data_IF_456297952257
#
_entry.id   IF_456297952257
#
_cell.length_a   1.000
_cell.length_b   1.000
_cell.length_c   1.000
_cell.angle_alpha   90.00
_cell.angle_beta   90.00
_cell.angle_gamma   90.00
#
_symmetry.space_group_name_H-M   'P 1'
#
loop_
_entity.id
_entity.type
_entity.pdbx_description
1 polymer ?
#
# COMPACT_ATOMS: atom_id res chain seq x y z
N UNK A 1 15.18 6.82 -4.20
CA UNK A 1 15.77 5.88 -5.56
C UNK A 1 17.31 4.96 -4.86
N UNK A 2 17.87 5.63 -4.09
CA UNK A 2 18.98 4.80 -3.79
C UNK A 2 19.00 3.40 -2.74
N UNK A 3 18.11 3.78 -1.98
CA UNK A 3 17.75 2.47 -0.87
C UNK A 3 17.06 1.42 -1.77
N UNK A 4 16.29 1.73 -2.71
CA UNK A 4 15.32 1.10 -3.87
C UNK A 4 16.56 0.26 -4.51
N UNK A 5 17.63 0.96 -5.18
CA UNK A 5 18.52 0.34 -5.99
C UNK A 5 19.65 -0.41 -5.14
N UNK A 6 19.54 -0.41 -3.82
CA UNK A 6 20.46 -1.47 -2.99
C UNK A 6 19.96 -2.71 -2.45
N UNK A 7 18.71 -2.45 -2.24
CA UNK A 7 17.55 -3.34 -1.73
C UNK A 7 17.69 -4.60 -3.17
N UNK A 8 17.84 -4.24 -4.65
CA UNK A 8 17.89 -4.83 -4.96
C UNK A 8 19.10 -6.27 -5.42
N UNK A 9 20.44 -5.67 -4.90
CA UNK A 9 21.75 -6.33 -4.26
C UNK A 9 21.43 -7.54 -3.31
N UNK A 10 20.41 -7.32 -2.33
CA UNK A 10 19.72 -8.28 -1.63
C UNK A 10 18.81 -9.38 -2.30
N UNK A 11 17.59 -8.92 -3.68
CA UNK A 11 17.49 -9.72 -4.43
C UNK A 11 18.46 -10.78 -5.03
N UNK A 12 19.41 -10.05 -5.58
CA UNK A 12 20.53 -11.02 -6.58
C UNK A 12 21.19 -11.86 -5.90
N UNK A 13 21.06 -12.16 -4.39
CA UNK A 13 21.29 -12.99 -3.75
C UNK A 13 20.29 -14.12 -3.07
N UNK A 14 18.78 -13.92 -3.97
CA UNK A 14 18.26 -14.80 -4.10
C UNK A 14 18.31 -15.58 -5.06
N UNK A 15 18.53 -15.29 -6.25
CA UNK A 15 18.87 -15.76 -7.47
C UNK A 15 19.69 -17.34 -7.40
N UNK A 16 20.42 -17.64 -6.59
CA UNK A 16 21.44 -18.96 -6.47
C UNK A 16 20.99 -19.96 -5.74
N UNK A 17 19.71 -20.03 -4.76
CA UNK A 17 18.75 -20.69 -3.63
C UNK A 17 17.45 -21.20 -4.30
N UNK A 18 16.74 -20.87 -5.38
CA UNK A 18 15.45 -20.79 -5.78
C UNK A 18 15.34 -22.27 -6.20
N UNK A 19 16.16 -23.34 -5.87
CA UNK A 19 15.94 -24.91 -6.55
C UNK A 19 14.58 -25.76 -5.62
N UNK A 20 14.56 -25.23 -4.41
CA UNK A 20 13.82 -25.84 -3.57
C UNK A 20 12.98 -25.28 -2.47
N UNK A 21 11.96 -24.72 -2.90
CA UNK A 21 10.73 -24.60 -2.57
C UNK A 21 9.35 -24.68 -3.16
N UNK A 22 9.07 -25.79 -3.23
CA UNK A 22 7.71 -26.25 -3.75
C UNK A 22 6.55 -27.15 -2.61
N UNK A 23 5.29 -26.44 -2.32
CA UNK A 23 4.32 -26.62 -1.45
C UNK A 23 4.35 -26.23 -0.02
N UNK A 24 3.23 -25.72 0.51
CA UNK A 24 2.29 -25.71 0.84
C UNK A 24 1.66 -24.97 1.20
N UNK A 25 0.28 -24.92 0.70
CA UNK A 25 -0.70 -23.51 0.56
C UNK A 25 -1.76 -23.78 2.02
N UNK A 26 -1.18 -23.31 3.48
CA UNK A 26 -2.16 -22.97 4.38
C UNK A 26 -1.65 -22.43 5.28
N UNK A 27 -0.88 -21.09 4.96
CA UNK A 27 -0.50 -20.41 6.31
C UNK A 27 -1.20 -18.93 6.54
N UNK A 28 -2.52 -18.57 7.85
CA UNK A 28 -2.69 -17.30 7.49
C UNK A 28 -1.37 -16.14 7.19
N UNK A 29 -1.77 -15.67 6.63
CA UNK A 29 -1.18 -14.43 6.23
C UNK A 29 -0.69 -13.56 7.51
N UNK A 30 0.48 -13.40 8.25
CA UNK A 30 0.32 -12.31 9.83
C UNK A 30 -0.48 -11.17 9.35
N UNK A 31 -1.76 -10.87 9.67
CA UNK A 31 -2.42 -9.90 9.59
C UNK A 31 -1.48 -8.46 9.50
N UNK A 32 -1.31 -7.69 8.63
CA UNK A 32 -0.80 -6.32 8.51
C UNK A 32 -1.43 -5.30 9.25
N UNK A 33 -1.08 -5.78 10.59
CA UNK A 33 -1.26 -4.90 11.54
C UNK A 33 -0.93 -3.29 10.91
N UNK A 34 -1.80 -2.23 11.37
CA UNK A 34 -1.45 -1.09 10.79
C UNK A 34 -1.07 -0.55 12.16
N UNK A 35 0.02 -0.35 12.72
CA UNK A 35 0.31 0.52 13.58
C UNK A 35 0.22 2.00 13.32
N UNK A 36 -0.25 3.13 14.19
CA UNK A 36 0.16 4.37 13.96
C UNK A 36 -0.59 5.05 13.08
N UNK A 37 -1.96 4.87 12.66
CA UNK A 37 -2.49 5.34 11.04
C UNK A 37 -3.87 5.23 11.73
N UNK A 38 -4.65 5.47 13.13
CA UNK A 38 -5.46 4.99 13.43
C UNK A 38 -6.05 7.31 13.08
N UNK A 39 -5.83 7.69 13.11
CA UNK A 39 -5.71 9.02 12.50
C UNK A 39 -6.26 9.72 11.61
N UNK A 40 -4.91 8.83 10.55
CA UNK A 40 -5.60 9.10 8.80
C UNK A 40 -6.89 7.89 8.66
N UNK A 41 -7.08 6.63 8.77
CA UNK A 41 -7.88 6.15 8.76
C UNK A 41 -8.86 6.50 9.33
N UNK A 42 -9.22 7.17 10.27
CA UNK A 42 -10.70 7.88 10.62
C UNK A 42 -10.99 9.07 9.58
N UNK A 43 -9.89 9.46 9.28
CA UNK A 43 -9.89 10.95 8.09
C UNK A 43 -10.59 10.89 6.88
N UNK A 44 -9.81 9.85 6.64
CA UNK A 44 -9.96 8.98 5.25
C UNK A 44 -11.29 8.06 5.09
N UNK A 45 -12.16 7.99 5.86
CA UNK A 45 -13.42 6.85 6.39
C UNK A 45 -14.06 8.13 6.33
N UNK A 46 -13.81 9.14 7.20
CA UNK A 46 -15.31 10.12 7.15
C UNK A 46 -15.16 10.82 5.80
N UNK A 47 -14.38 11.28 4.67
CA UNK A 47 -14.01 11.79 4.23
C UNK A 47 -15.09 10.65 2.83
N UNK A 48 -14.92 9.50 2.87
CA UNK A 48 -15.21 8.44 1.68
C UNK A 48 -16.72 8.36 2.00
N UNK A 49 -17.45 8.32 3.53
CA UNK A 49 -18.53 8.13 4.24
C UNK A 49 -19.35 9.51 4.40
N UNK A 50 -18.79 10.44 4.41
CA UNK A 50 -19.25 12.08 4.61
C UNK A 50 -19.57 12.75 3.31
N UNK A 51 -20.16 13.63 2.89
CA UNK A 51 -19.62 13.98 1.19
C UNK A 51 -21.09 14.35 0.12
N UNK A 52 -20.46 14.87 -0.69
CA UNK A 52 -21.76 15.15 -1.60
C UNK A 52 -22.24 13.86 -2.07
N UNK A 53 -23.88 13.76 -2.56
CA UNK A 53 -23.83 12.85 -3.27
C UNK A 53 -23.56 12.23 -4.71
N UNK A 54 -22.80 13.83 -5.08
CA UNK A 54 -21.80 13.22 -6.60
C UNK A 54 -20.54 12.49 -6.55
N UNK A 55 -20.01 11.82 -7.41
CA UNK A 55 -18.96 10.62 -7.67
C UNK A 55 -17.63 11.59 -6.70
N UNK A 56 -17.05 11.81 -5.84
CA UNK A 56 -15.95 12.15 -5.24
C UNK A 56 -14.96 11.03 -5.17
N UNK A 57 -13.95 11.79 -5.73
CA UNK A 57 -11.97 10.97 -5.86
C UNK A 57 -11.75 11.25 -4.49
N UNK A 58 -10.78 10.60 -3.65
CA UNK A 58 -9.99 10.19 -2.79
C UNK A 58 -8.48 10.04 -2.29
N UNK A 59 -8.21 10.79 -2.62
CA UNK A 59 -6.80 10.80 -2.78
C UNK A 59 -5.64 10.45 -1.42
N UNK A 60 -4.67 9.49 -1.73
CA UNK A 60 -3.60 8.38 -0.75
C UNK A 60 -2.24 9.06 -1.35
N UNK A 61 -1.45 9.91 -1.07
CA UNK A 61 -0.84 10.47 -1.45
C UNK A 61 0.81 10.31 -0.45
N UNK A 62 1.48 9.95 -0.98
CA UNK A 62 3.15 9.55 -0.16
C UNK A 62 4.28 8.50 -0.94
N UNK A 63 5.49 8.91 -0.36
CA UNK A 63 6.42 8.34 -0.90
C UNK A 63 6.22 6.34 -0.97
N UNK A 64 6.89 5.72 -1.72
CA UNK A 64 7.18 4.23 -1.92
C UNK A 64 7.53 3.71 -0.56
N UNK A 65 6.73 2.81 0.44
CA UNK A 65 6.60 1.93 1.24
C UNK A 65 6.24 1.84 2.85
N UNK A 66 5.40 4.13 2.42
CA UNK A 66 4.95 4.66 3.43
C UNK A 66 3.89 3.82 3.73
N UNK A 67 3.28 3.11 3.18
CA UNK A 67 1.67 1.88 4.11
C UNK A 67 0.70 2.91 2.95
N UNK A 68 0.47 3.46 2.31
CA UNK A 68 -0.52 3.98 1.34
C UNK A 68 -1.61 2.60 1.27
N UNK A 69 -0.98 1.68 0.37
CA UNK A 69 -2.02 0.47 0.11
C UNK A 69 -2.55 0.02 0.76
N UNK A 70 -1.94 0.09 2.26
CA UNK A 70 -1.96 -0.83 3.83
C UNK A 70 -3.38 0.23 4.09
N UNK A 71 -2.87 1.33 4.16
CA UNK A 71 -4.06 2.03 4.75
C UNK A 71 -5.22 2.32 3.61
N UNK A 72 -5.29 1.87 2.61
CA UNK A 72 -6.14 1.80 1.73
C UNK A 72 -7.17 0.52 1.60
N UNK A 73 -6.34 -0.74 2.43
CA UNK A 73 -6.47 -1.77 2.03
C UNK A 73 -7.70 -2.20 3.55
N UNK A 74 -6.94 -1.80 4.56
CA UNK A 74 -7.88 -1.59 5.95
C UNK A 74 -9.47 -0.77 5.45
N UNK A 75 -9.16 0.13 5.06
CA UNK A 75 -10.47 0.95 4.80
C UNK A 75 -11.43 0.44 3.95
N UNK A 76 -11.16 -0.56 3.00
CA UNK A 76 -11.54 -1.44 2.06
C UNK A 76 -12.48 -2.23 2.45
N UNK A 77 -11.81 -2.81 3.78
CA UNK A 77 -12.26 -4.47 3.86
C UNK A 77 -12.61 -4.40 5.81
N UNK A 78 -12.67 -2.21 5.64
CA UNK A 78 -13.50 -1.83 7.29
C UNK A 78 -15.50 -2.24 7.14
N UNK A 79 -15.50 -3.07 8.26
CA UNK A 79 -16.86 -3.37 8.51
C UNK A 79 -18.20 -2.17 8.24
N UNK A 80 -17.69 -1.26 8.81
CA UNK A 80 -18.35 0.11 8.24
C UNK A 80 -18.77 0.13 6.98
N UNK A 81 -17.69 0.29 5.88
CA UNK A 81 -17.50 0.61 4.69
C UNK A 81 -18.32 -0.26 3.74
N UNK A 82 -17.93 -1.69 4.02
CA UNK A 82 -18.78 -2.94 3.43
C UNK A 82 -20.15 -2.78 3.64
N UNK A 83 -20.60 -2.15 4.86
CA UNK A 83 -22.31 -2.04 5.12
C UNK A 83 -22.59 -0.73 4.23
N UNK A 84 -21.62 0.24 4.17
CA UNK A 84 -21.77 1.53 3.41
C UNK A 84 -22.25 1.35 2.36
N UNK A 85 -21.49 0.42 1.34
CA UNK A 85 -20.99 0.89 0.04
C UNK A 85 -21.30 -0.93 -0.60
N UNK A 86 -23.20 -1.13 -1.01
CA UNK A 86 -23.06 -2.30 -1.35
C UNK A 86 -22.57 -2.92 -2.68
N UNK A 87 -21.92 -1.93 -3.39
CA UNK A 87 -20.45 -2.44 -4.89
C UNK A 87 -19.31 -1.86 -4.06
N UNK A 88 -18.57 -3.02 -4.31
CA UNK A 88 -17.43 -2.77 -3.72
C UNK A 88 -16.37 -3.49 -5.08
N UNK A 89 -15.07 -2.41 -5.76
CA UNK A 89 -13.74 -3.47 -6.64
C UNK A 89 -12.51 -2.82 -5.51
N UNK A 90 -11.64 -3.81 -6.30
CA UNK A 90 -10.12 -3.25 -6.28
C UNK A 90 -9.78 -3.59 -7.37
N UNK A 91 -8.61 -2.38 -7.77
CA UNK A 91 -7.48 -2.78 -9.14
C UNK A 91 -6.36 -1.72 -8.53
N UNK A 92 -5.38 -2.56 -9.13
CA UNK A 92 -4.10 -2.06 -8.81
C UNK A 92 -2.98 -1.78 -10.38
N UNK A 93 -2.76 -0.64 -10.50
CA UNK A 93 -2.00 0.35 -11.79
C UNK A 93 -0.74 -0.81 -11.84
N UNK A 94 -0.53 -1.54 -12.70
CA UNK A 94 0.93 -1.71 -13.15
C UNK A 94 1.82 -0.61 -13.59
N UNK A 95 2.71 -0.14 -13.70
CA UNK A 95 4.01 0.68 -14.16
C UNK A 95 3.93 0.54 -15.46
N UNK A 96 3.73 -0.51 -16.04
CA UNK A 96 3.42 -0.31 -17.76
C UNK A 96 1.72 -0.39 -17.81
N UNK A 97 1.63 1.23 -17.84
CA UNK A 97 0.26 1.34 -17.58
C UNK A 97 -0.89 0.18 -18.89
N UNK A 98 -2.13 -0.41 -18.55
CA UNK A 98 -2.93 -0.99 -19.44
C UNK A 98 -4.29 -0.78 -19.08
N UNK A 99 -5.09 -0.10 -19.60
CA UNK A 99 -6.48 0.45 -19.10
C UNK A 99 -7.22 -0.68 -18.64
N UNK A 100 -7.41 -1.83 -20.03
CA UNK A 100 -7.65 -3.39 -20.22
C UNK A 100 -7.20 -4.13 -18.51
N UNK A 101 -6.35 -4.21 -18.01
CA UNK A 101 -5.75 -4.77 -17.11
C UNK A 101 -6.71 -4.04 -15.74
N UNK A 102 -6.83 -2.71 -15.78
CA UNK A 102 -7.47 -2.52 -14.51
C UNK A 102 -9.15 -2.82 -14.50
N UNK A 103 -9.88 -2.68 -15.82
CA UNK A 103 -11.05 -3.14 -16.16
C UNK A 103 -11.37 -4.51 -15.91
N UNK A 104 -10.58 -5.34 -16.41
CA UNK A 104 -10.47 -6.65 -15.76
C UNK A 104 -10.56 -6.91 -14.37
N UNK A 105 -9.24 -6.18 -13.75
CA UNK A 105 -8.84 -6.26 -12.10
C UNK A 105 -10.61 -5.73 -11.25
N UNK A 106 -11.21 -4.53 -12.10
CA UNK A 106 -12.11 -4.11 -11.82
C UNK A 106 -13.68 -5.60 -11.48
N UNK A 107 -13.80 -5.81 -12.75
CA UNK A 107 -14.63 -6.62 -12.95
C UNK A 107 -14.61 -7.79 -12.30
N UNK A 108 -13.45 -8.69 -11.92
CA UNK A 108 -12.80 -9.97 -11.40
C UNK A 108 -13.35 -9.77 -9.57
N UNK A 109 -13.08 -8.10 -9.59
CA UNK A 109 -13.26 -8.29 -7.92
C UNK A 109 -14.64 -7.98 -7.62
N UNK A 110 -15.53 -7.34 -8.40
CA UNK A 110 -17.19 -7.19 -8.53
C UNK A 110 -17.64 -8.63 -8.38
N UNK A 111 -17.07 -9.25 -9.62
CA UNK A 111 -18.04 -10.87 -9.82
C UNK A 111 -17.35 -11.93 -9.20
N UNK A 112 -16.49 -11.83 -8.62
CA UNK A 112 -15.56 -13.23 -7.30
C UNK A 112 -14.84 -14.14 -8.63
N UNK A 113 -15.00 -14.05 -9.64
CA UNK A 113 -14.73 -14.87 -10.57
C UNK A 113 -14.01 -14.15 -12.06
N UNK A 114 -12.72 -14.61 -12.26
CA UNK A 114 -12.76 -14.67 -13.66
C UNK A 114 -13.31 -14.88 -14.48
N UNK A 115 -14.30 -14.27 -15.41
CA UNK A 115 -14.44 -14.80 -16.50
C UNK A 115 -13.65 -15.26 -17.65
N UNK A 116 -13.30 -16.32 -18.85
CA UNK A 116 -12.62 -16.32 -19.58
C UNK A 116 -13.40 -15.74 -21.02
N UNK A 117 -14.52 -15.68 -20.65
CA UNK A 117 -15.86 -14.98 -21.33
C UNK A 117 -15.05 -13.26 -21.82
N UNK A 118 -14.34 -12.70 -20.66
CA UNK A 118 -14.04 -11.14 -20.84
C UNK A 118 -12.30 -11.37 -21.54
N UNK A 119 -11.84 -12.17 -21.79
CA UNK A 119 -11.04 -12.50 -22.60
C UNK A 119 -10.84 -11.61 -24.22
N UNK A 120 -12.32 -12.29 -24.55
CA UNK A 120 -12.69 -11.78 -25.99
C UNK A 120 -13.68 -10.63 -26.06
N UNK A 121 -13.23 -9.76 -25.11
CA UNK A 121 -14.05 -8.63 -25.12
C UNK A 121 -13.11 -7.17 -25.71
N UNK A 122 -13.49 -6.55 -26.05
CA UNK A 122 -12.87 -5.31 -26.58
C UNK A 122 -12.68 -4.06 -24.85
N UNK A 123 -11.80 -3.37 -25.25
CA UNK A 123 -11.95 -2.63 -24.02
C UNK A 123 -13.22 -1.86 -23.81
N UNK A 124 -13.85 -1.39 -24.99
CA UNK A 124 -14.90 -0.43 -24.58
C UNK A 124 -16.32 -1.16 -24.04
N UNK A 125 -16.32 -2.75 -24.33
CA UNK A 125 -17.18 -3.68 -24.10
C UNK A 125 -16.70 -3.93 -22.42
N UNK A 126 -15.51 -3.88 -22.03
CA UNK A 126 -15.16 -4.44 -20.64
C UNK A 126 -15.25 -3.03 -19.79
N UNK A 127 -15.32 -1.70 -20.24
CA UNK A 127 -15.53 -0.42 -19.98
C UNK A 127 -17.33 0.13 -19.48
N UNK A 128 -17.97 -0.60 -20.52
CA UNK A 128 -19.62 -0.27 -20.47
C UNK A 128 -20.01 -1.53 -19.73
N UNK A 129 -19.85 -2.90 -19.94
CA UNK A 129 -20.06 -3.49 -18.54
C UNK A 129 -19.75 -3.29 -17.14
N UNK A 130 -18.35 -2.73 -16.94
CA UNK A 130 -17.92 -1.86 -15.31
C UNK A 130 -19.30 -1.04 -15.18
N UNK A 131 -18.98 -0.09 -16.44
CA UNK A 131 -19.99 0.98 -15.75
C UNK A 131 -22.27 0.38 -15.22
N UNK A 132 -22.00 -0.40 -16.80
CA UNK A 132 -23.74 -0.93 -15.89
C UNK A 132 -23.72 -1.56 -14.43
N UNK A 133 -22.44 -2.48 -14.06
CA UNK A 133 -22.92 -2.66 -12.71
C UNK A 133 -22.02 -1.56 -12.07
N UNK A 134 -21.84 -1.01 -11.77
CA UNK A 134 -21.77 0.28 -10.79
C UNK A 134 -22.21 1.11 -10.86
N UNK A 135 -23.76 1.19 -11.80
CA UNK A 135 -25.02 2.11 -12.16
C UNK A 135 -26.29 1.43 -10.90
N UNK A 136 -25.71 0.17 -10.70
CA UNK A 136 -26.84 -0.76 -9.96
C UNK A 136 -27.03 -0.43 -8.47
N UNK A 137 -26.10 0.95 -7.91
CA UNK A 137 -26.23 0.84 -6.82
C UNK A 137 -24.36 1.68 -6.19
N UNK A 138 -24.46 2.30 -5.10
CA UNK A 138 -23.61 3.20 -4.16
C UNK A 138 -22.08 2.15 -4.60
N UNK A 139 -21.11 2.52 -4.90
CA UNK A 139 -20.09 1.98 -4.99
C UNK A 139 -18.61 2.49 -4.51
N UNK A 140 -18.14 1.56 -4.04
CA UNK A 140 -16.31 1.89 -3.63
C UNK A 140 -15.43 1.35 -4.59
N UNK A 141 -14.90 2.18 -5.33
CA UNK A 141 -13.82 1.66 -5.87
C UNK A 141 -12.68 2.17 -5.51
N UNK A 142 -11.51 0.85 -5.22
CA UNK A 142 -10.28 1.26 -4.60
C UNK A 142 -9.52 1.25 -6.00
N UNK A 143 -8.43 2.13 -6.58
CA UNK A 143 -7.58 2.06 -7.75
C UNK A 143 -6.14 2.39 -7.01
N UNK A 144 -5.54 1.57 -6.83
CA UNK A 144 -4.17 1.37 -6.10
C UNK A 144 -3.04 1.67 -7.22
N UNK A 145 -1.53 2.46 -6.79
CA UNK A 145 -0.76 2.66 -6.94
C UNK A 145 -0.65 3.39 -8.72
N UNK A 146 -1.58 4.42 -9.03
CA UNK A 146 -1.81 5.59 -9.98
C UNK A 146 -0.38 5.99 -9.80
N UNK A 147 0.44 5.33 -11.19
CA UNK A 147 1.86 6.23 -11.58
C UNK A 147 1.85 7.59 -12.23
N UNK A 148 0.74 8.03 -13.22
CA UNK A 148 0.83 9.28 -14.39
C UNK A 148 -1.15 9.63 -14.09
N UNK A 149 -0.86 10.64 -14.81
CA UNK A 149 -1.84 11.21 -14.82
C UNK A 149 -3.19 10.42 -16.07
N UNK A 150 -2.06 10.18 -17.37
CA UNK A 150 -3.35 9.77 -18.58
C UNK A 150 -3.35 8.40 -17.83
N UNK A 151 -2.64 7.48 -16.90
CA UNK A 151 -3.33 6.15 -16.61
C UNK A 151 -4.51 7.08 -15.89
N UNK A 152 -4.75 7.46 -15.25
CA UNK A 152 -6.09 7.90 -14.32
C UNK A 152 -6.66 9.10 -15.59
N UNK A 153 -6.55 9.59 -16.11
CA UNK A 153 -7.81 9.99 -17.28
C UNK A 153 -8.19 9.08 -18.16
N UNK A 154 -7.42 7.73 -18.50
CA UNK A 154 -8.08 6.74 -19.24
C UNK A 154 -8.65 5.86 -18.60
N UNK A 155 -8.83 5.48 -17.37
CA UNK A 155 -9.98 4.61 -16.61
C UNK A 155 -10.71 5.57 -15.60
N UNK A 156 -11.27 7.19 -15.84
CA UNK A 156 -11.74 7.92 -14.97
C UNK A 156 -13.44 7.70 -15.45
N UNK A 157 -13.18 7.99 -16.87
CA UNK A 157 -14.59 7.77 -17.31
C UNK A 157 -15.53 6.26 -17.40
N UNK A 158 -14.91 5.28 -16.65
CA UNK A 158 -15.38 4.39 -16.65
C UNK A 158 -16.45 3.96 -15.31
N UNK A 159 -16.24 5.71 -14.47
CA UNK A 159 -16.57 5.65 -13.15
C UNK A 159 -18.04 6.48 -13.50
N UNK A 160 -19.43 5.55 -13.42
CA UNK A 160 -20.48 6.97 -13.77
C UNK A 160 -20.68 7.27 -12.37
N UNK A 161 -21.42 8.61 -12.50
CA UNK A 161 -21.39 9.26 -11.43
C UNK A 161 -23.39 9.37 -11.55
N UNK A 162 -23.88 8.87 -10.41
CA UNK A 162 -25.59 8.62 -10.82
C UNK A 162 -25.73 9.66 -9.42
N UNK A 163 -25.16 10.49 -9.03
CA UNK A 163 -25.74 11.17 -7.23
C UNK A 163 -25.97 10.22 -6.72
N UNK A 164 -25.63 9.51 -6.30
CA UNK A 164 -25.75 7.99 -4.90
C UNK A 164 -25.05 8.32 -3.81
N UNK A 165 -23.62 9.16 -3.58
CA UNK A 165 -22.95 8.59 -3.06
C UNK A 165 -21.80 7.90 -3.28
N UNK A 166 -21.48 7.77 -4.69
CA UNK A 166 -20.00 6.64 -4.88
C UNK A 166 -18.97 7.15 -4.67
N UNK A 167 -17.88 6.59 -4.56
CA UNK A 167 -16.66 6.94 -4.03
C UNK A 167 -15.40 6.30 -4.97
N UNK A 168 -14.76 6.97 -4.93
CA UNK A 168 -13.24 6.44 -5.56
C UNK A 168 -12.13 6.49 -4.97
N UNK A 169 -11.38 5.79 -3.98
CA UNK A 169 -10.29 5.97 -3.40
C UNK A 169 -8.90 5.44 -4.32
N UNK A 170 -8.03 6.18 -4.39
CA UNK A 170 -6.85 5.88 -5.15
C UNK A 170 -5.46 6.54 -4.26
N UNK A 171 -4.66 5.65 -4.46
CA UNK A 171 -3.15 5.33 -4.01
C UNK A 171 -2.35 6.31 -5.36
N UNK A 172 -1.26 7.11 -4.77
CA UNK A 172 -0.27 7.05 -5.66
C UNK A 172 1.12 7.56 -4.94
N UNK A 173 2.00 7.33 -5.75
CA UNK A 173 3.33 8.68 -5.45
C UNK A 173 3.87 10.12 -5.62
N UNK A 174 2.52 10.38 -7.11
CA UNK A 174 2.64 11.65 -7.33
C UNK A 174 1.57 12.75 -6.90
N UNK A 175 2.59 14.00 -6.14
CA UNK A 175 0.92 14.79 -5.89
C UNK A 175 0.30 15.25 -6.69
N UNK A 176 0.80 15.98 -8.23
CA UNK A 176 -0.11 16.07 -9.45
C UNK A 176 -1.25 15.40 -9.94
N UNK A 177 -0.56 13.84 -9.46
CA UNK A 177 -1.88 12.98 -9.88
C UNK A 177 -2.99 13.03 -9.15
N UNK A 178 -2.80 13.19 -7.56
CA UNK A 178 -3.80 13.28 -6.54
C UNK A 178 -4.60 14.38 -6.62
N UNK A 179 -4.04 15.78 -6.67
CA UNK A 179 -4.69 16.75 -6.68
C UNK A 179 -5.53 16.62 -7.70
N UNK A 180 -5.15 16.59 -9.08
CA UNK A 180 -6.06 16.49 -10.66
C UNK A 180 -6.90 15.27 -10.50
N UNK A 181 -6.64 14.35 -9.72
CA UNK A 181 -8.19 13.54 -9.75
C UNK A 181 -9.40 13.81 -8.01
N UNK A 182 -8.46 14.32 -7.50
CA UNK A 182 -9.30 14.76 -6.29
C UNK A 182 -10.51 15.47 -6.47
N UNK A 183 -11.41 15.79 -7.52
CA UNK A 183 -12.84 16.50 -7.33
C UNK A 183 -12.74 17.76 -6.35
N UNK A 184 -11.50 18.67 -6.24
CA UNK A 184 -11.35 19.65 -5.38
C UNK A 184 -11.44 19.71 -4.26
N UNK A 185 -11.24 18.80 -3.53
CA UNK A 185 -10.44 18.00 -2.39
C UNK A 185 -9.48 18.09 -2.14
N UNK A 186 -8.60 18.27 -0.84
CA UNK A 186 -6.54 17.97 -0.53
C UNK A 186 -7.13 16.66 -0.65
N UNK A 187 -5.83 16.01 -1.37
CA UNK A 187 -5.33 14.72 -0.92
C UNK A 187 -5.01 14.32 0.11
N UNK A 188 -5.26 13.17 1.21
CA UNK A 188 -4.04 13.01 2.11
C UNK A 188 -2.60 12.74 2.11
N UNK A 189 -1.65 13.27 2.90
CA UNK A 189 -0.44 12.71 2.79
C UNK A 189 0.02 12.16 3.83
N UNK A 190 0.09 11.14 3.43
CA UNK A 190 0.97 10.05 4.75
C UNK A 190 2.39 11.16 4.95
N UNK A 191 2.40 10.81 6.32
CA UNK A 191 3.37 10.74 7.32
C UNK A 191 4.45 9.64 7.56
N UNK A 192 5.47 10.31 7.94
CA UNK A 192 6.05 9.17 8.36
C UNK A 192 5.68 8.82 10.06
N UNK A 193 5.88 7.48 10.08
CA UNK A 193 6.18 6.96 11.75
C UNK A 193 6.65 7.89 12.47
N UNK A 194 6.27 8.42 13.91
CA UNK A 194 6.93 8.50 14.69
C UNK A 194 8.22 7.11 15.67
N UNK A 195 9.05 7.83 16.36
CA UNK A 195 9.77 6.90 16.95
C UNK A 195 8.78 5.73 17.65
N UNK A 196 8.04 5.99 18.14
CA UNK A 196 7.07 4.96 19.46
C UNK A 196 6.30 3.74 18.46
N UNK A 197 5.78 4.78 16.97
CA UNK A 197 4.93 3.78 16.32
C UNK A 197 6.13 2.67 15.18
N UNK A 198 7.07 3.54 15.37
CA UNK A 198 8.28 2.60 14.37
C UNK A 198 8.86 1.42 15.50
N UNK A 199 8.82 1.81 16.91
CA UNK A 199 9.78 1.04 18.06
C UNK A 199 8.59 0.19 18.05
N UNK A 200 7.14 0.24 18.11
CA UNK A 200 6.17 -0.64 18.31
C UNK A 200 5.98 -1.32 17.18
N UNK A 201 5.85 -1.23 15.80
CA UNK A 201 6.16 -2.46 14.40
C UNK A 201 7.50 -2.88 14.85
N UNK A 202 8.24 -2.75 15.17
CA UNK A 202 9.48 -3.49 15.02
C UNK A 202 9.64 -4.48 16.09
N UNK A 203 9.23 -4.04 17.25
CA UNK A 203 9.22 -4.93 18.66
C UNK A 203 7.60 -5.80 18.30
N UNK A 204 7.14 -5.67 17.72
CA UNK A 204 5.72 -6.54 17.28
C UNK A 204 6.65 -7.76 16.61
N UNK A 205 7.55 -7.09 14.94
CA UNK A 205 7.60 -8.47 14.34
C UNK A 205 8.49 -9.07 14.86
N UNK A 206 9.64 -8.53 15.65
CA UNK A 206 10.55 -9.39 16.41
C UNK A 206 10.22 -9.98 17.66
N UNK A 207 10.14 -9.10 18.41
CA UNK A 207 10.24 -9.24 19.99
C UNK A 207 9.23 -10.24 20.86
N UNK A 208 8.23 -10.42 20.19
CA UNK A 208 6.71 -11.07 20.29
C UNK A 208 7.51 -12.35 20.05
N UNK A 209 7.51 -12.76 19.05
CA UNK A 209 8.06 -14.74 18.70
C UNK A 209 9.01 -15.05 20.00
N UNK A 210 9.82 -14.58 20.37
CA UNK A 210 11.50 -14.59 21.37
C UNK A 210 11.64 -14.00 22.52
N UNK A 211 12.40 -14.55 23.63
CA UNK A 211 12.94 -13.78 24.47
C UNK A 211 14.43 -13.46 24.16
N UNK A 212 14.47 -11.87 24.53
CA UNK A 212 15.41 -10.87 24.06
C UNK A 212 16.19 -10.47 25.35
N UNK A 213 17.56 -10.57 25.75
CA UNK A 213 17.79 -9.34 26.71
C UNK A 213 17.93 -8.23 26.15
N UNK A 214 17.90 -7.16 27.87
CA UNK A 214 17.26 -5.79 27.27
C UNK A 214 18.62 -4.97 26.27
N UNK A 215 19.43 -5.91 26.11
CA UNK A 215 20.65 -5.63 25.18
C UNK A 215 20.37 -4.71 23.90
N UNK A 216 19.20 -5.83 23.16
CA UNK A 216 18.65 -6.44 21.69
C UNK A 216 18.13 -5.60 21.62
N UNK A 217 16.52 -5.18 23.17
CA UNK A 217 15.95 -3.59 22.88
C UNK A 217 16.63 -2.57 22.76
N UNK A 218 17.61 -2.62 23.11
CA UNK A 218 18.33 -1.12 23.14
C UNK A 218 18.85 -1.29 21.72
N UNK A 219 19.34 -1.97 20.92
CA UNK A 219 20.07 -2.04 19.58
C UNK A 219 18.93 -1.88 18.08
N UNK A 220 17.35 -2.85 19.08
CA UNK A 220 15.86 -2.84 18.22
C UNK A 220 15.46 -1.07 18.21
N UNK A 221 15.96 -0.50 19.46
CA UNK A 221 15.20 1.07 19.28
C UNK A 221 16.14 1.93 18.36
N UNK A 222 17.35 1.20 18.42
CA UNK A 222 18.18 2.34 17.72
C UNK A 222 18.37 2.18 16.10
N UNK A 223 18.00 0.88 15.46
CA UNK A 223 17.54 0.26 14.49
C UNK A 223 15.71 1.00 14.01
N UNK A 224 15.19 0.87 14.65
CA UNK A 224 13.80 1.94 14.60
C UNK A 224 14.02 3.05 14.45
N UNK A 225 14.76 3.70 15.18
CA UNK A 225 15.18 5.62 14.63
C UNK A 225 15.97 5.52 13.32
N UNK A 226 17.18 4.70 13.12
CA UNK A 226 17.53 4.26 11.92
C UNK A 226 17.03 4.42 10.54
N UNK A 227 15.75 3.61 10.79
CA UNK A 227 14.83 3.56 9.89
C UNK A 227 14.01 4.65 9.19
N UNK A 228 13.71 5.70 9.86
CA UNK A 228 13.34 7.21 9.43
C UNK A 228 12.08 7.11 9.22
N UNK A 229 11.20 6.01 10.07
CA UNK A 229 9.97 6.43 10.28
C UNK A 229 9.10 5.42 9.04
N UNK A 230 9.91 4.63 7.98
CA UNK A 230 9.50 3.89 7.22
C UNK A 230 9.04 2.48 7.33
N UNK A 231 7.55 2.37 7.55
CA UNK A 231 7.37 0.74 7.79
C UNK A 231 7.98 -0.07 6.73
N UNK A 232 8.00 -0.30 5.59
CA UNK A 232 8.69 -0.73 4.55
C UNK A 232 10.00 -1.16 5.38
N UNK A 233 10.94 -0.01 5.73
CA UNK A 233 12.07 -0.65 5.97
C UNK A 233 12.52 -1.07 7.13
N UNK A 234 11.48 -0.83 8.32
CA UNK A 234 11.11 -1.83 9.72
C UNK A 234 10.69 -3.47 9.70
N UNK A 235 9.96 -3.69 8.56
CA UNK A 235 9.52 -4.84 7.94
C UNK A 235 10.70 -5.23 7.67
N UNK A 236 11.33 -4.90 6.70
CA UNK A 236 12.72 -5.15 5.76
C UNK A 236 13.84 -5.91 6.82
N UNK A 237 14.11 -4.95 7.87
CA UNK A 237 14.80 -5.11 9.15
C UNK A 237 14.41 -5.87 9.80
N UNK A 238 13.49 -5.92 10.31
CA UNK A 238 12.95 -6.74 10.99
C UNK A 238 12.63 -8.57 10.63
N UNK A 239 12.46 -8.63 9.33
CA UNK A 239 12.89 -10.32 8.72
C UNK A 239 14.30 -10.55 8.18
N UNK A 240 14.98 -9.39 8.59
CA UNK A 240 16.92 -10.10 8.76
C UNK A 240 17.01 -9.98 9.74
N UNK A 241 16.66 -9.76 10.86
CA UNK A 241 16.48 -10.11 12.64
C UNK A 241 16.19 -10.98 13.04
N UNK A 242 15.22 -11.12 12.13
CA UNK A 242 14.56 -12.46 12.77
C UNK A 242 15.16 -14.01 11.93
N UNK A 243 16.55 -13.56 11.24
CA UNK A 243 17.39 -15.01 10.56
C UNK A 243 18.73 -14.77 11.20
N UNK A 244 19.35 -13.72 11.72
CA UNK A 244 20.58 -13.47 12.29
C UNK A 244 19.85 -14.31 13.91
N UNK A 245 18.88 -14.05 14.57
CA UNK A 245 18.53 -14.67 15.77
C UNK A 245 19.45 -13.63 17.22
N UNK A 246 19.83 -14.17 17.91
CA UNK A 246 20.36 -13.60 18.82
C UNK A 246 21.99 -13.36 19.24
N UNK A 247 22.50 -12.81 18.13
CA UNK A 247 23.77 -12.87 17.84
C UNK A 247 23.64 -11.10 17.93
N UNK A 248 24.32 -10.31 19.34
CA UNK A 248 24.81 -8.83 19.89
C UNK A 248 25.48 -8.16 18.53
N UNK A 249 26.65 -8.77 18.02
CA UNK A 249 27.85 -8.34 17.23
C UNK A 249 26.99 -8.19 15.30
N UNK A 250 26.33 -9.15 15.24
CA UNK A 250 25.52 -9.03 14.38
C UNK A 250 24.00 -8.23 14.10
N UNK A 251 23.50 -8.01 15.05
CA UNK A 251 22.73 -6.81 15.64
C UNK A 251 23.37 -5.75 15.52
N UNK A 252 24.66 -5.07 15.91
CA UNK A 252 25.65 -4.07 16.18
C UNK A 252 25.56 -3.83 14.84
N UNK A 253 26.15 -4.59 14.09
CA UNK A 253 26.64 -4.56 12.88
C UNK A 253 25.57 -4.41 11.68
N UNK A 254 23.84 -4.47 11.89
CA UNK A 254 23.09 -3.92 11.08
C UNK A 254 22.45 -2.56 11.58
N UNK A 255 22.63 -2.27 12.58
CA UNK A 255 22.75 -0.85 13.20
C UNK A 255 23.65 0.10 12.85
N UNK A 256 24.89 -0.59 12.52
CA UNK A 256 25.86 0.47 11.47
C UNK A 256 25.59 0.81 10.01
N UNK A 257 24.91 -0.57 9.32
CA UNK A 257 24.86 -0.51 8.37
C UNK A 257 23.60 0.32 7.88
N UNK A 258 22.49 0.50 8.70
CA UNK A 258 21.12 1.41 8.50
C UNK A 258 21.69 2.55 8.84
N UNK A 259 22.56 2.92 9.95
CA UNK A 259 23.23 4.30 10.10
C UNK A 259 23.80 4.89 8.98
N UNK A 260 24.71 4.03 8.05
CA UNK A 260 25.29 4.51 6.47
C UNK A 260 24.51 4.57 5.66
N UNK A 261 23.46 3.42 5.68
CA UNK A 261 22.60 4.56 4.47
C UNK A 261 21.60 5.65 4.32
N UNK A 262 21.11 5.83 5.67
CA UNK A 262 20.63 7.17 5.66
C UNK A 262 21.78 8.38 5.47
N UNK A 263 22.83 8.15 6.06
CA UNK A 263 23.70 9.55 6.25
C UNK A 263 24.30 9.60 4.25
N UNK A 264 24.01 8.86 3.76
CA UNK A 264 24.53 8.99 1.87
C UNK A 264 22.96 9.88 1.57
N UNK A 265 21.79 9.81 2.34
CA UNK A 265 20.77 10.99 1.20
C UNK A 265 20.79 12.31 1.97
N UNK A 266 21.21 12.60 2.83
CA UNK A 266 21.67 13.55 3.63
C UNK A 266 22.51 14.07 2.43
N UNK A 267 23.47 13.71 2.24
CA UNK A 267 24.33 14.52 1.03
C UNK A 267 24.44 14.66 0.04
N UNK A 268 22.83 14.31 -0.50
CA UNK A 268 22.53 14.29 -2.10
C UNK A 268 21.79 16.00 -1.89
N UNK A 269 21.19 15.89 -1.36
CA UNK A 269 20.61 17.24 -1.35
C UNK A 269 20.85 18.65 -1.01
N UNK A 270 22.48 18.80 -0.81
CA UNK A 270 22.99 20.12 -0.48
C UNK A 270 23.54 20.09 -1.98
N UNK A 271 23.78 20.14 -3.20
CA UNK A 271 24.37 20.54 -4.22
C UNK A 271 23.37 21.15 -5.26
#
# INVERSE_FOLDING_TARGET
>A
LAIQNKLKNIQDLKAQDLSLVSTSRHGLEPEDKMVGLENEFEMVQDQLARGARELEVVSIVGMGGIGKTTLANKIYSDPFMMSHFGIRAKATVSQEYCARYVLLGLLSSISGKFDEFHEHQDDDQLADQLQKLLKCGRYLVVIDDIWTREAWDGIKRCFPDCNNGSRILMTTRNVEVAECASSGKTPYHMRLMNFDESWSLLYEKVFVKDYFSPEFEQLGKKIALNCGGLPLALVLIAGLLSKIGNSLDEWESVVKNVSSMVNTEVNVQCK
#
